data_IF_401304478096
#
_entry.id   IF_401304478096
#
_cell.length_a   1.000
_cell.length_b   1.000
_cell.length_c   1.000
_cell.angle_alpha   90.00
_cell.angle_beta   90.00
_cell.angle_gamma   90.00
#
_symmetry.space_group_name_H-M   'P 1'
#
loop_
_entity.id
_entity.type
_entity.pdbx_description
1 polymer ?
#
# COMPACT_ATOMS: atom_id res chain seq x y z
N UNK A 1 -3.94 -12.67 11.54
CA UNK A 1 -5.17 -12.34 11.60
C UNK A 1 -6.38 -13.48 10.42
N UNK A 2 -7.30 -13.54 10.46
CA UNK A 2 -7.89 -14.10 9.82
C UNK A 2 -8.88 -13.51 8.65
N UNK A 3 -9.30 -13.74 7.34
CA UNK A 3 -10.49 -12.84 6.80
C UNK A 3 -11.00 -14.36 5.71
N UNK A 4 -12.51 -14.09 5.60
CA UNK A 4 -13.32 -15.29 5.39
C UNK A 4 -13.21 -14.29 3.60
N UNK A 5 -12.91 -14.85 2.53
CA UNK A 5 -12.86 -14.28 1.47
C UNK A 5 -14.12 -15.13 0.23
N UNK A 6 -14.98 -14.77 -0.61
CA UNK A 6 -15.99 -15.16 -1.72
C UNK A 6 -14.70 -15.23 -2.68
N UNK A 7 -14.56 -16.60 -3.30
CA UNK A 7 -14.03 -16.89 -4.27
C UNK A 7 -15.09 -17.96 -5.14
N UNK A 8 -15.33 -17.82 -6.75
CA UNK A 8 -15.94 -18.67 -7.43
C UNK A 8 -14.90 -19.64 -7.69
N UNK A 9 -15.34 -20.90 -8.15
CA UNK A 9 -14.38 -22.08 -8.76
C UNK A 9 -13.51 -21.74 -9.36
N UNK A 10 -13.81 -21.53 -10.12
CA UNK A 10 -12.91 -20.86 -11.24
C UNK A 10 -11.62 -20.52 -10.72
N UNK A 11 -11.74 -19.56 -9.90
CA UNK A 11 -10.86 -18.85 -9.12
C UNK A 11 -9.90 -19.72 -8.00
N UNK A 12 -10.82 -20.90 -7.66
CA UNK A 12 -9.90 -21.32 -6.79
C UNK A 12 -9.06 -22.62 -6.96
N UNK A 13 -9.86 -23.09 -8.45
CA UNK A 13 -8.63 -24.03 -9.28
C UNK A 13 -7.44 -23.22 -9.87
N UNK A 14 -7.83 -21.75 -10.29
CA UNK A 14 -6.55 -21.75 -10.90
C UNK A 14 -5.43 -21.24 -9.87
N UNK A 15 -5.89 -20.85 -8.23
CA UNK A 15 -5.28 -20.54 -7.46
C UNK A 15 -4.40 -22.53 -7.22
N UNK A 16 -4.87 -23.34 -6.82
CA UNK A 16 -4.72 -24.82 -6.92
C UNK A 16 -3.81 -25.26 -8.34
N UNK A 17 -3.77 -24.79 -9.57
CA UNK A 17 -2.70 -24.94 -10.45
C UNK A 17 -1.39 -24.28 -10.22
N UNK A 18 -1.47 -22.99 -9.93
CA UNK A 18 -0.55 -22.17 -9.28
C UNK A 18 0.40 -22.46 -8.56
N UNK A 19 -0.64 -22.43 -7.02
CA UNK A 19 0.08 -23.11 -5.98
C UNK A 19 1.08 -24.76 -6.41
N UNK A 20 0.60 -25.83 -7.14
CA UNK A 20 1.04 -26.75 -7.58
C UNK A 20 2.48 -26.34 -8.22
N UNK A 21 2.13 -25.62 -9.53
CA UNK A 21 3.43 -24.73 -10.12
C UNK A 21 4.32 -24.64 -9.58
N UNK A 22 4.68 -23.48 -8.85
CA UNK A 22 4.98 -22.55 -7.87
C UNK A 22 5.82 -23.37 -6.69
N UNK A 23 5.16 -24.79 -6.44
CA UNK A 23 5.43 -25.54 -5.07
C UNK A 23 5.07 -24.63 -3.44
N UNK A 24 4.14 -23.80 -3.86
CA UNK A 24 3.61 -23.41 -2.30
C UNK A 24 2.22 -23.45 -2.34
N UNK A 25 2.27 -23.10 -0.83
CA UNK A 25 0.73 -23.17 -0.44
C UNK A 25 -0.10 -22.15 -0.74
N UNK A 26 -1.45 -22.83 -1.26
CA UNK A 26 -2.58 -21.36 -1.59
C UNK A 26 -2.29 -19.84 -0.43
N UNK A 27 -2.30 -20.45 0.71
CA UNK A 27 -1.96 -19.06 1.29
C UNK A 27 -0.93 -18.93 1.44
N UNK A 28 -0.20 -19.14 1.04
CA UNK A 28 1.27 -18.14 0.58
C UNK A 28 1.40 -17.32 -0.66
N UNK A 29 0.64 -17.68 -1.80
CA UNK A 29 0.20 -17.16 -2.93
C UNK A 29 -0.80 -16.17 -2.41
N UNK A 30 -1.70 -16.36 -1.60
CA UNK A 30 -2.63 -14.68 -1.38
C UNK A 30 -1.70 -14.27 -0.45
N UNK A 31 -1.10 -14.21 0.22
CA UNK A 31 -0.60 -13.21 0.71
C UNK A 31 0.28 -12.37 0.46
N UNK A 32 1.25 -12.96 -0.68
CA UNK A 32 2.26 -12.46 -1.67
C UNK A 32 0.99 -11.72 -2.75
N UNK A 33 0.31 -11.96 -3.12
CA UNK A 33 -0.76 -11.23 -3.80
C UNK A 33 -1.15 -9.73 -2.87
N UNK A 34 -1.70 -9.92 -1.77
CA UNK A 34 -2.23 -8.73 -0.72
C UNK A 34 -0.70 -8.15 -0.99
N UNK A 35 0.32 -8.59 -0.31
CA UNK A 35 1.83 -7.50 -0.09
C UNK A 35 1.90 -6.84 -1.42
N UNK A 36 1.71 -7.41 -2.91
CA UNK A 36 2.10 -6.84 -4.23
C UNK A 36 1.34 -6.03 -4.27
N UNK A 37 -0.28 -5.80 -4.05
CA UNK A 37 -1.21 -4.79 -4.76
C UNK A 37 -1.42 -4.24 -3.35
N UNK A 38 -0.81 -3.90 -2.19
CA UNK A 38 -0.67 -3.04 -1.35
C UNK A 38 0.28 -1.99 -1.92
N UNK A 39 1.41 -2.78 -2.50
CA UNK A 39 2.77 -2.14 -2.52
C UNK A 39 2.45 -1.15 -3.64
N UNK A 40 1.69 -1.77 -4.76
CA UNK A 40 1.14 -0.74 -6.29
C UNK A 40 0.46 0.50 -5.94
N UNK A 41 -0.65 0.33 -4.85
CA UNK A 41 -1.49 1.21 -4.48
C UNK A 41 -0.30 2.33 -3.27
N UNK A 42 0.12 1.84 -2.69
CA UNK A 42 1.06 2.59 -1.80
C UNK A 42 2.02 3.61 -2.61
N UNK A 43 2.46 3.60 -3.64
CA UNK A 43 3.16 4.67 -4.07
C UNK A 43 1.93 5.56 -4.90
N UNK A 44 0.67 5.88 -5.24
CA UNK A 44 -0.21 6.05 -5.72
C UNK A 44 -0.61 7.34 -4.22
N UNK A 45 -0.34 6.64 -3.02
CA UNK A 45 -1.10 7.29 -1.96
C UNK A 45 0.11 8.26 -1.55
N UNK A 46 1.50 8.38 -1.76
CA UNK A 46 2.55 8.90 -1.31
C UNK A 46 2.61 10.56 -2.00
N UNK A 47 2.30 10.36 -3.56
CA UNK A 47 2.29 11.29 -4.86
C UNK A 47 1.35 12.41 -3.69
N UNK A 48 0.25 12.18 -2.82
CA UNK A 48 -0.61 12.82 -2.57
C UNK A 48 -0.49 13.41 -1.15
N UNK A 49 0.29 12.63 -0.47
CA UNK A 49 0.80 13.24 0.87
C UNK A 49 1.87 13.96 0.99
N UNK A 50 2.40 13.90 -0.09
CA UNK A 50 3.94 15.54 0.15
C UNK A 50 3.57 16.17 -1.31
N UNK A 51 2.13 16.09 -1.92
CA UNK A 51 1.89 17.04 -2.71
C UNK A 51 0.98 18.33 -2.51
N UNK A 52 0.45 17.97 -0.72
CA UNK A 52 0.01 18.46 0.30
C UNK A 52 0.52 19.69 1.14
N UNK A 53 1.96 19.37 0.96
CA UNK A 53 3.23 20.36 0.98
C UNK A 53 3.46 21.13 0.04
N UNK A 54 3.88 20.08 -1.12
CA UNK A 54 4.26 20.90 -1.92
C UNK A 54 3.33 22.46 -3.02
N UNK A 55 2.35 22.21 -2.46
CA UNK A 55 1.39 23.48 -2.47
C UNK A 55 1.22 24.41 -1.55
N UNK A 56 2.13 24.43 -0.56
CA UNK A 56 2.80 25.24 0.42
C UNK A 56 3.98 25.79 0.15
N UNK A 57 4.82 26.70 -0.95
CA UNK A 57 5.11 27.56 -0.87
C UNK A 57 5.89 28.11 0.86
N UNK A 58 5.47 27.90 1.87
CA UNK A 58 6.13 28.40 2.91
C UNK A 58 7.79 28.10 3.04
N UNK A 59 8.17 29.04 2.73
CA UNK A 59 9.82 29.08 3.33
C UNK A 59 9.78 28.79 4.91
N UNK A 60 10.12 27.54 4.77
CA UNK A 60 10.66 26.83 6.22
C UNK A 60 11.28 27.78 7.52
N UNK A 61 12.38 28.57 6.97
CA UNK A 61 12.97 29.20 7.61
C UNK A 61 12.40 30.29 8.37
N UNK A 62 11.38 31.32 7.59
CA UNK A 62 10.29 32.42 7.84
C UNK A 62 9.28 31.89 8.59
N UNK A 63 8.92 30.22 8.74
CA UNK A 63 7.96 29.65 9.01
C UNK A 63 8.60 29.26 10.68
N UNK A 64 9.91 29.22 10.85
CA UNK A 64 10.31 29.19 12.22
C UNK A 64 10.20 30.25 12.88
N UNK A 65 11.13 31.27 12.29
CA UNK A 65 11.60 32.84 12.71
C UNK A 65 9.92 33.39 13.20
N UNK A 66 9.12 33.23 12.51
CA UNK A 66 7.66 33.42 13.00
C UNK A 66 7.24 32.85 14.25
N UNK A 67 7.18 31.48 14.48
CA UNK A 67 6.68 30.98 15.15
C UNK A 67 7.81 31.20 16.84
N UNK A 68 8.96 30.99 16.32
CA UNK A 68 9.74 32.18 17.61
C UNK A 68 9.74 33.27 17.87
N UNK A 69 9.04 34.14 16.96
CA UNK A 69 8.72 35.18 17.35
C UNK A 69 7.58 35.28 18.38
N UNK A 70 6.65 34.41 18.49
CA UNK A 70 5.53 34.57 19.38
C UNK A 70 5.85 33.84 21.01
N UNK A 71 7.02 33.75 21.22
CA UNK A 71 7.60 33.53 22.25
C UNK A 71 8.65 34.46 23.41
#
# INVERSE_FOLDING_TARGET
MRALIDMNDTQVEALDTLAKRVRRSRAALIREAIDDYLNRHHREQIEDGFGLWGKRKVDGLAYQEKVRGEW
#
